data_IF_635845656458
#
_entry.id   IF_635845656458
#
_cell.length_a   1.000
_cell.length_b   1.000
_cell.length_c   1.000
_cell.angle_alpha   90.00
_cell.angle_beta   90.00
_cell.angle_gamma   90.00
#
_symmetry.space_group_name_H-M   'P 1'
#
loop_
_entity.id
_entity.type
_entity.pdbx_description
1 polymer ?
#
# COMPACT_ATOMS: atom_id res chain seq x y z
N UNK A 1 38.44 -2.94 4.73
CA UNK A 1 37.39 -3.66 5.53
C UNK A 1 37.03 -2.67 6.48
N UNK A 2 35.67 -2.29 6.21
CA UNK A 2 35.04 -1.30 7.19
C UNK A 2 33.38 -1.40 6.96
N UNK A 3 33.19 -2.42 7.44
CA UNK A 3 31.64 -2.54 8.13
C UNK A 3 30.57 -1.24 8.74
N UNK A 4 30.27 -0.32 8.03
CA UNK A 4 29.38 0.46 8.21
C UNK A 4 28.15 -0.31 8.78
N UNK A 5 28.11 -0.76 10.12
CA UNK A 5 26.70 -0.75 10.85
C UNK A 5 25.74 0.07 10.53
N UNK A 6 24.75 0.03 9.71
CA UNK A 6 23.90 0.49 9.15
C UNK A 6 22.88 0.65 10.78
N UNK A 7 22.95 1.75 11.58
CA UNK A 7 21.88 1.77 12.78
C UNK A 7 20.78 1.60 11.98
N UNK A 8 19.43 0.74 12.76
CA UNK A 8 18.16 0.45 11.71
C UNK A 8 17.85 1.52 11.88
N UNK A 9 17.69 2.21 10.34
CA UNK A 9 16.94 3.21 9.94
C UNK A 9 15.86 2.36 9.30
N UNK A 10 14.62 2.96 10.02
CA UNK A 10 13.23 2.63 9.37
C UNK A 10 13.30 2.87 7.74
N UNK A 11 12.60 1.56 7.06
CA UNK A 11 12.80 1.54 5.67
C UNK A 11 11.75 2.47 5.37
N UNK A 12 12.85 3.13 4.27
CA UNK A 12 11.81 4.05 3.72
C UNK A 12 10.91 3.75 2.64
N UNK A 13 9.69 4.05 2.66
CA UNK A 13 8.84 3.35 1.48
C UNK A 13 7.95 4.53 0.93
N UNK A 14 7.82 4.51 -0.46
CA UNK A 14 6.68 5.82 -0.69
C UNK A 14 5.31 5.71 -0.92
N UNK A 15 4.56 7.00 -1.45
CA UNK A 15 3.33 6.66 -1.87
C UNK A 15 3.18 6.70 -2.99
N UNK A 16 2.27 6.81 -3.83
CA UNK A 16 1.74 6.73 -4.77
C UNK A 16 0.24 6.58 -5.47
N UNK A 17 0.04 7.41 -5.77
CA UNK A 17 -1.74 8.15 -6.48
C UNK A 17 -1.28 7.61 -8.05
N UNK A 18 -2.66 6.93 -8.42
CA UNK A 18 -2.34 6.49 -10.07
C UNK A 18 -3.33 8.04 -10.77
N UNK A 19 -4.05 8.73 -9.79
CA UNK A 19 -4.83 9.57 -10.68
C UNK A 19 -5.69 8.97 -12.03
N UNK A 20 -5.49 10.44 -13.51
CA UNK A 20 -5.69 9.88 -14.34
C UNK A 20 -4.46 9.31 -15.43
N UNK A 21 -3.34 9.14 -14.98
CA UNK A 21 -2.50 8.45 -15.35
C UNK A 21 -2.45 7.32 -15.90
N UNK A 22 -1.73 7.35 -17.25
CA UNK A 22 -1.86 5.89 -18.26
C UNK A 22 -0.73 4.91 -17.06
N UNK A 23 -0.48 3.43 -17.85
CA UNK A 23 0.36 2.54 -17.21
C UNK A 23 1.47 2.57 -17.22
N UNK A 24 1.85 3.48 -18.32
CA UNK A 24 3.41 3.82 -18.82
C UNK A 24 3.75 4.59 -17.53
N UNK A 25 3.21 5.86 -17.85
CA UNK A 25 3.46 6.91 -16.75
C UNK A 25 3.93 6.87 -15.32
N UNK A 26 2.65 5.35 -14.87
CA UNK A 26 2.87 5.00 -13.50
C UNK A 26 4.36 4.60 -13.55
N UNK A 27 4.58 3.18 -14.19
CA UNK A 27 5.72 2.49 -14.01
C UNK A 27 6.77 3.24 -14.73
N UNK A 28 7.36 4.54 -15.35
CA UNK A 28 8.17 5.18 -15.58
C UNK A 28 8.39 5.75 -14.20
N UNK A 29 7.38 6.41 -13.51
CA UNK A 29 7.70 7.08 -11.79
C UNK A 29 7.87 5.79 -11.02
N UNK A 30 7.52 4.72 -11.25
CA UNK A 30 8.20 3.81 -9.87
C UNK A 30 9.41 3.54 -9.85
N UNK A 31 9.98 3.42 -11.78
CA UNK A 31 11.52 3.30 -11.88
C UNK A 31 12.23 4.18 -11.59
N UNK A 32 11.97 5.69 -11.93
CA UNK A 32 12.87 6.57 -11.64
C UNK A 32 13.38 7.34 -10.14
N UNK A 33 12.19 6.36 -9.02
CA UNK A 33 12.17 6.07 -7.72
C UNK A 33 12.78 5.12 -7.61
N UNK A 34 13.75 3.89 -8.52
CA UNK A 34 13.64 2.61 -8.40
C UNK A 34 13.03 1.70 -7.58
N UNK A 35 11.60 1.67 -7.20
CA UNK A 35 10.67 0.78 -6.77
C UNK A 35 11.07 -0.52 -7.62
N UNK A 36 11.02 -1.44 -6.40
CA UNK A 36 10.65 -2.78 -6.95
C UNK A 36 9.76 -3.79 -6.81
N UNK A 37 8.90 -3.25 -5.88
CA UNK A 37 7.61 -3.53 -5.19
C UNK A 37 6.79 -2.28 -4.93
N UNK A 38 5.22 -2.64 -5.98
CA UNK A 38 4.14 -2.02 -5.96
C UNK A 38 3.40 -2.20 -4.57
N UNK A 39 3.06 -1.58 -3.81
CA UNK A 39 1.86 -2.58 -2.46
C UNK A 39 0.81 -2.01 -3.08
N UNK A 40 -0.37 -2.62 -3.82
CA UNK A 40 -1.37 -2.07 -3.74
C UNK A 40 -2.31 -1.81 -2.41
N UNK A 41 -2.52 -1.24 -1.44
CA UNK A 41 -3.10 -1.03 -0.33
C UNK A 41 -4.65 -0.82 -0.30
N UNK A 42 -5.28 -0.91 -1.60
CA UNK A 42 -6.62 -0.54 -1.66
C UNK A 42 -8.02 -1.74 -1.23
N UNK A 43 -8.61 -0.90 -0.63
CA UNK A 43 -9.47 -2.31 -0.23
C UNK A 43 -10.57 -2.77 -1.64
N UNK A 44 -10.60 -2.39 -2.63
CA UNK A 44 -11.17 -2.33 -3.69
C UNK A 44 -10.62 -2.14 -4.38
N UNK A 45 -9.18 -2.82 -5.34
CA UNK A 45 -8.19 -1.91 -6.37
C UNK A 45 -9.37 -2.30 -7.74
N UNK A 46 -10.35 -1.61 -7.79
CA UNK A 46 -11.62 -2.19 -8.92
C UNK A 46 -12.00 -0.47 -9.62
N UNK A 47 -11.91 -0.36 -10.45
CA UNK A 47 -12.22 0.87 -11.55
C UNK A 47 -12.82 0.88 -12.64
N UNK A 48 -14.17 1.64 -12.89
CA UNK A 48 -14.67 1.30 -14.48
C UNK A 48 -14.13 2.26 -15.38
N UNK A 49 -13.96 3.54 -14.40
CA UNK A 49 -13.22 4.97 -14.86
C UNK A 49 -11.37 4.77 -15.23
N UNK A 50 -10.45 4.18 -14.58
CA UNK A 50 -9.44 3.74 -14.38
C UNK A 50 -9.45 2.29 -14.41
N UNK A 51 -9.83 1.27 -15.40
CA UNK A 51 -9.38 -0.21 -15.46
C UNK A 51 -8.02 -0.80 -15.86
N UNK A 52 -7.10 0.28 -16.10
CA UNK A 52 -5.83 0.04 -16.53
C UNK A 52 -4.74 0.10 -14.99
N UNK A 53 -5.66 0.01 -13.63
CA UNK A 53 -4.97 0.31 -12.26
C UNK A 53 -5.39 -0.93 -11.76
N UNK A 54 -6.22 -1.69 -11.95
CA UNK A 54 -7.59 -3.01 -12.11
C UNK A 54 -6.50 -4.01 -11.20
N UNK A 55 -7.18 -4.77 -10.17
CA UNK A 55 -6.12 -5.76 -9.43
C UNK A 55 -5.48 -6.82 -10.36
N UNK A 56 -6.33 -7.39 -11.52
CA UNK A 56 -6.64 -8.28 -12.31
C UNK A 56 -5.06 -7.67 -13.37
N UNK A 57 -5.71 -6.72 -13.98
CA UNK A 57 -4.34 -5.89 -14.92
C UNK A 57 -3.46 -5.72 -14.42
N UNK A 58 -3.31 -4.98 -12.95
CA UNK A 58 -1.54 -5.31 -12.29
C UNK A 58 -0.99 -5.59 -12.00
N UNK A 59 -1.72 -7.32 -11.69
CA UNK A 59 -1.04 -8.42 -11.30
C UNK A 59 -0.39 -9.26 -12.73
N UNK A 60 -0.75 -8.86 -13.99
CA UNK A 60 -0.49 -9.75 -15.50
C UNK A 60 0.43 -8.19 -15.89
N UNK A 61 0.40 -7.04 -15.44
CA UNK A 61 0.96 -6.56 -15.97
C UNK A 61 2.80 -6.57 -17.24
N UNK A 62 2.65 -6.50 -17.78
CA UNK A 62 3.55 -6.71 -19.24
C UNK A 62 5.27 -5.32 -18.99
N UNK A 63 4.32 -4.42 -18.45
CA UNK A 63 5.52 -2.91 -17.96
C UNK A 63 5.48 -3.04 -16.42
N UNK A 64 5.27 -3.75 -15.70
CA UNK A 64 5.86 -4.03 -14.56
C UNK A 64 6.59 -4.95 -14.31
N UNK A 65 6.54 -6.02 -15.11
CA UNK A 65 7.29 -7.01 -15.16
C UNK A 65 8.55 -6.69 -15.86
N UNK A 66 8.53 -6.06 -16.87
CA UNK A 66 9.72 -5.37 -17.91
C UNK A 66 10.59 -4.32 -17.01
N UNK A 67 10.29 -3.61 -16.37
CA UNK A 67 10.58 -2.86 -15.27
C UNK A 67 11.14 -3.26 -13.77
N UNK A 68 11.02 -4.86 -13.78
CA UNK A 68 11.51 -5.51 -12.89
C UNK A 68 10.27 -4.74 -11.72
N UNK A 69 9.37 -4.84 -11.38
CA UNK A 69 8.46 -3.99 -10.74
C UNK A 69 7.85 -5.37 -10.26
N UNK A 70 7.50 -5.85 -8.96
CA UNK A 70 6.45 -7.12 -8.37
C UNK A 70 5.05 -6.12 -7.98
N UNK A 71 3.96 -6.69 -8.35
CA UNK A 71 3.02 -5.89 -8.05
C UNK A 71 2.35 -6.89 -6.64
N UNK A 72 2.03 -6.29 -5.22
CA UNK A 72 1.73 -7.40 -4.23
C UNK A 72 0.13 -6.40 -3.96
N UNK A 73 -1.06 -7.18 -4.06
CA UNK A 73 -2.22 -6.19 -3.28
C UNK A 73 -2.22 -6.47 -1.82
N UNK A 74 -2.16 -5.80 -0.64
CA UNK A 74 -2.69 -5.48 0.77
C UNK A 74 -3.39 -5.19 1.03
N UNK A 75 -4.62 -4.96 0.10
CA UNK A 75 -6.22 -4.72 0.50
C UNK A 75 -6.65 -5.05 1.43
N UNK A 76 -6.27 -6.10 2.00
CA UNK A 76 -7.49 -6.92 2.82
C UNK A 76 -6.46 -6.53 4.49
N UNK A 77 -5.53 -6.40 4.64
CA UNK A 77 -4.38 -6.32 5.91
C UNK A 77 -4.54 -4.78 6.10
N UNK A 78 -4.14 -3.98 5.09
CA UNK A 78 -3.81 -2.45 5.22
C UNK A 78 -4.98 -1.24 4.64
N UNK A 79 -6.24 -2.00 3.96
CA UNK A 79 -7.24 -1.37 3.17
C UNK A 79 -7.98 -0.46 4.11
N UNK A 80 -8.37 0.92 3.50
CA UNK A 80 -9.36 2.08 4.52
C UNK A 80 -10.29 1.42 4.13
N UNK A 81 -11.15 0.25 3.56
CA UNK A 81 -12.25 0.48 3.68
C UNK A 81 -12.79 -1.08 4.73
N UNK A 82 -13.75 -0.63 5.79
CA UNK A 82 -14.17 -1.68 6.50
C UNK A 82 -15.87 -2.03 7.10
N UNK A 83 -15.92 -2.73 6.79
CA UNK A 83 -17.65 -2.90 7.57
C UNK A 83 -18.04 -2.21 8.93
N UNK A 84 -18.88 -1.98 9.32
CA UNK A 84 -18.69 -1.41 10.85
C UNK A 84 -18.35 -2.71 11.57
N UNK A 85 -17.75 -2.26 12.69
CA UNK A 85 -17.60 -3.31 13.58
C UNK A 85 -17.69 -2.49 15.37
N UNK A 86 -18.17 -3.09 15.82
CA UNK A 86 -18.27 -2.13 17.35
C UNK A 86 -16.96 -3.05 18.42
N UNK A 87 -16.35 -1.98 17.85
CA UNK A 87 -14.91 -2.14 18.73
C UNK A 87 -14.72 -0.89 19.76
N UNK A 88 -14.44 -1.22 20.73
CA UNK A 88 -14.04 0.17 21.66
C UNK A 88 -13.20 1.18 21.09
N UNK A 89 -12.27 0.68 20.25
CA UNK A 89 -10.74 1.16 19.53
C UNK A 89 -12.04 2.65 18.37
N UNK A 90 -12.83 2.08 18.20
CA UNK A 90 -13.71 2.79 16.85
C UNK A 90 -14.27 4.09 17.20
N UNK A 91 -14.60 3.55 19.14
CA UNK A 91 -15.80 4.79 19.69
C UNK A 91 -14.77 5.64 20.35
N UNK A 92 -13.27 5.52 20.54
CA UNK A 92 -12.27 6.41 20.74
C UNK A 92 -12.20 7.58 20.03
N UNK A 93 -12.66 7.83 18.89
CA UNK A 93 -12.55 8.66 17.78
C UNK A 93 -13.67 9.40 17.09
N UNK A 94 -13.80 10.02 18.76
CA UNK A 94 -14.89 10.71 18.73
C UNK A 94 -14.58 12.30 17.74
N UNK A 95 -13.63 12.60 17.50
CA UNK A 95 -13.67 13.92 16.50
C UNK A 95 -14.25 13.63 14.88
N UNK A 96 -13.81 11.63 14.80
CA UNK A 96 -14.17 11.70 13.28
C UNK A 96 -15.69 11.73 12.83
N UNK A 97 -16.49 12.32 12.16
CA UNK A 97 -17.99 12.48 11.94
C UNK A 97 -18.08 11.13 10.93
N UNK A 98 -17.48 10.99 9.86
CA UNK A 98 -17.52 9.51 8.79
C UNK A 98 -17.75 8.50 9.63
N UNK A 99 -18.60 7.53 9.76
CA UNK A 99 -18.51 6.22 10.21
C UNK A 99 -17.69 5.73 9.68
N UNK A 100 -17.66 5.25 8.22
CA UNK A 100 -16.46 4.71 7.37
C UNK A 100 -14.98 5.32 7.71
N UNK A 101 -14.71 6.38 7.75
CA UNK A 101 -13.26 6.39 8.67
C UNK A 101 -13.13 5.75 10.21
N UNK A 102 -13.90 6.40 10.81
CA UNK A 102 -13.72 5.32 12.65
C UNK A 102 -13.82 4.19 12.55
N UNK A 103 -14.54 3.46 11.71
CA UNK A 103 -14.61 1.74 11.75
C UNK A 103 -12.84 1.66 10.86
N UNK A 104 -11.77 2.49 10.10
CA UNK A 104 -10.57 2.42 9.94
C UNK A 104 -9.69 2.46 10.81
N UNK A 105 -9.88 3.86 11.07
CA UNK A 105 -8.69 4.26 12.84
C UNK A 105 -9.27 3.18 14.06
N UNK A 106 -10.51 2.35 13.93
CA UNK A 106 -10.20 1.92 15.06
C UNK A 106 -9.63 0.62 14.49
N UNK A 107 -9.80 -0.15 13.26
CA UNK A 107 -9.21 -0.96 12.45
C UNK A 107 -7.77 -0.76 12.75
N UNK A 108 -7.30 0.58 12.01
CA UNK A 108 -5.78 0.80 12.57
C UNK A 108 -5.31 0.08 13.94
N UNK A 109 -5.84 -0.05 14.81
CA UNK A 109 -5.48 -0.43 16.30
C UNK A 109 -5.17 -1.79 16.65
N UNK A 110 -6.00 -2.80 15.44
CA UNK A 110 -6.05 -4.03 15.83
C UNK A 110 -4.67 -4.33 15.40
N UNK A 111 -4.89 -5.69 15.83
CA UNK A 111 -3.44 -7.07 15.47
C UNK A 111 -3.14 -7.23 13.93
N UNK A 112 -4.25 -7.24 13.41
CA UNK A 112 -4.28 -7.66 11.92
C UNK A 112 -3.32 -6.71 10.94
N UNK A 113 -3.95 -5.18 11.09
CA UNK A 113 -3.39 -4.13 10.59
C UNK A 113 -1.99 -3.80 11.15
N UNK A 114 -1.36 -4.61 12.44
CA UNK A 114 0.26 -4.58 12.87
C UNK A 114 0.72 -5.13 11.71
N UNK A 115 -0.01 -6.38 11.65
CA UNK A 115 0.96 -8.03 11.10
C UNK A 115 0.89 -7.11 10.00
N UNK A 116 -0.28 -6.52 8.98
CA UNK A 116 0.24 -6.17 7.26
C UNK A 116 1.41 -5.16 7.52
N UNK A 117 1.26 -3.89 8.35
CA UNK A 117 2.58 -2.89 8.68
C UNK A 117 3.79 -3.45 8.89
N UNK A 118 4.01 -4.87 9.44
CA UNK A 118 5.04 -4.96 9.84
C UNK A 118 5.43 -6.01 8.42
N UNK A 119 4.32 -7.11 7.87
CA UNK A 119 4.90 -7.54 7.01
C UNK A 119 5.34 -6.06 5.22
N UNK A 120 4.63 -5.32 5.50
CA UNK A 120 5.23 -4.16 4.89
C UNK A 120 6.42 -3.50 4.71
N UNK A 121 6.97 -3.26 6.17
CA UNK A 121 8.08 -3.17 6.54
C UNK A 121 8.99 -3.61 6.38
N UNK A 122 9.08 -5.36 6.58
CA UNK A 122 9.84 -6.53 5.84
C UNK A 122 10.05 -6.51 4.43
N UNK A 123 9.21 -6.40 3.95
CA UNK A 123 9.24 -5.84 2.45
C UNK A 123 9.96 -5.24 1.68
N UNK A 124 10.29 -3.94 2.68
CA UNK A 124 11.03 -2.79 2.28
C UNK A 124 12.48 -3.20 2.76
N UNK A 125 13.09 -4.36 3.58
CA UNK A 125 14.15 -5.01 4.21
C UNK A 125 14.56 -5.23 2.93
N UNK A 126 15.97 -4.49 1.91
CA UNK A 126 16.22 -4.82 0.86
C UNK A 126 15.87 -4.37 -0.66
N UNK A 127 14.57 -4.15 -0.69
CA UNK A 127 13.58 -3.07 -1.80
C UNK A 127 13.29 -1.91 -1.60
N UNK A 128 13.25 -1.28 -2.75
CA UNK A 128 12.63 -0.09 -2.52
C UNK A 128 11.03 -0.55 -3.22
N UNK A 129 9.64 0.49 -1.39
CA UNK A 129 9.01 -0.24 -1.77
C UNK A 129 7.89 1.18 -2.21
N UNK A 130 6.85 0.86 -3.09
CA UNK A 130 5.49 2.10 -3.29
C UNK A 130 4.65 1.67 -2.36
N UNK A 131 3.96 1.78 -1.92
CA UNK A 131 2.64 1.34 -1.37
C UNK A 131 1.91 2.34 -2.38
N UNK A 132 0.85 1.85 -3.04
CA UNK A 132 -0.49 2.51 -3.73
C UNK A 132 -2.20 2.28 -3.34
N UNK A 133 -2.59 3.95 -2.71
CA UNK A 133 -3.64 3.93 -2.41
C UNK A 133 -4.85 4.57 -3.32
#
# INVERSE_FOLDING_TARGET
MSSLSRATSNPLIFTIGHGTRSRSELTSLLRSAQVTKLVDVRSIPRSRTNPQFNRDTLTTSSDLRAAGIEYIWAGESLGGRRPKSVSPENERHTAIRVQAFKNYAGYMSSESFREGLDELKKLAEGNTVAYMC
#
